data_IF_160355257808
#
_entry.id   IF_160355257808
#
_cell.length_a   1.000
_cell.length_b   1.000
_cell.length_c   1.000
_cell.angle_alpha   90.00
_cell.angle_beta   90.00
_cell.angle_gamma   90.00
#
_symmetry.space_group_name_H-M   'P 1'
#
loop_
_entity.id
_entity.type
_entity.pdbx_description
1 polymer ?
#
# COMPACT_ATOMS: atom_id res chain seq x y z
N UNK A 1 1.35 3.44 -18.19
CA UNK A 1 0.16 3.16 -17.17
C UNK A 1 0.47 3.38 -15.48
N UNK A 2 -0.58 4.17 -14.52
CA UNK A 2 -0.20 4.58 -13.72
C UNK A 2 0.27 3.45 -12.22
N UNK A 3 1.27 3.43 -11.91
CA UNK A 3 1.83 2.05 -11.50
C UNK A 3 1.17 1.72 -9.91
N UNK A 4 1.30 0.58 -9.52
CA UNK A 4 1.20 0.61 -7.93
C UNK A 4 2.14 0.55 -7.11
N UNK A 5 2.00 1.57 -6.39
CA UNK A 5 3.38 1.21 -5.38
C UNK A 5 3.32 0.81 -4.02
N UNK A 6 4.35 0.90 -3.49
CA UNK A 6 4.48 0.35 -1.88
C UNK A 6 5.78 0.41 -1.16
N UNK A 7 5.15 0.89 -0.26
CA UNK A 7 6.33 0.76 1.18
C UNK A 7 6.08 -0.35 1.42
N UNK A 8 6.97 -1.14 1.11
CA UNK A 8 7.64 -3.14 2.36
C UNK A 8 8.56 -3.38 2.01
N UNK A 9 9.50 -3.81 2.85
CA UNK A 9 10.62 -4.29 2.82
C UNK A 9 10.37 -6.08 3.36
N UNK A 10 9.31 -6.66 3.83
CA UNK A 10 9.12 -8.26 3.88
C UNK A 10 9.17 -8.55 2.53
N UNK A 11 10.51 -9.38 1.88
CA UNK A 11 10.38 -10.68 0.32
C UNK A 11 9.12 -10.87 0.06
N UNK A 12 8.44 -11.45 1.40
CA UNK A 12 7.62 -12.41 0.70
C UNK A 12 6.65 -11.76 0.05
N UNK A 13 6.40 -10.28 0.87
CA UNK A 13 5.01 -9.30 0.58
C UNK A 13 5.44 -9.04 -0.83
N UNK A 14 7.02 -8.37 -1.01
CA UNK A 14 6.96 -7.72 -2.14
C UNK A 14 6.96 -9.10 -3.48
N UNK A 15 7.50 -9.96 -3.33
CA UNK A 15 7.67 -11.22 -4.54
C UNK A 15 5.89 -11.56 -4.69
N UNK A 16 4.96 -11.28 -3.77
CA UNK A 16 3.01 -11.54 -3.86
C UNK A 16 2.82 -10.38 -4.56
N UNK A 17 3.26 -8.92 -4.51
CA UNK A 17 2.78 -7.45 -4.96
C UNK A 17 3.13 -7.75 -6.03
N UNK A 18 4.18 -8.18 -6.52
CA UNK A 18 5.28 -7.93 -7.94
C UNK A 18 4.54 -9.23 -9.03
N UNK A 19 4.52 -10.37 -8.24
CA UNK A 19 4.07 -11.40 -9.13
C UNK A 19 2.17 -11.29 -9.54
N UNK A 20 1.53 -10.87 -8.41
CA UNK A 20 0.00 -10.40 -8.44
C UNK A 20 -0.45 -9.31 -9.68
N UNK A 21 0.87 -7.89 -9.51
CA UNK A 21 1.14 -6.99 -10.45
C UNK A 21 1.25 -7.25 -11.87
N UNK A 22 1.99 -8.36 -12.35
CA UNK A 22 2.93 -9.19 -13.21
C UNK A 22 1.38 -10.29 -13.86
N UNK A 23 1.10 -10.53 -13.53
CA UNK A 23 0.03 -11.38 -13.76
C UNK A 23 -1.54 -10.58 -14.07
N UNK A 24 -1.79 -9.28 -13.54
CA UNK A 24 -2.28 -8.26 -14.34
C UNK A 24 -1.51 -7.03 -14.89
N UNK A 25 -0.73 -7.29 -15.73
CA UNK A 25 -0.18 -6.15 -15.80
C UNK A 25 0.16 -4.75 -15.65
N UNK A 26 0.35 -4.67 -14.36
CA UNK A 26 0.91 -3.62 -13.67
C UNK A 26 1.91 -3.66 -13.40
N UNK A 27 2.49 -1.96 -14.02
CA UNK A 27 3.97 -1.42 -13.76
C UNK A 27 3.61 -1.50 -11.94
N UNK A 28 5.24 -1.57 -11.47
CA UNK A 28 5.13 -1.72 -10.08
C UNK A 28 6.24 -0.87 -9.85
N UNK A 29 5.73 0.03 -8.54
CA UNK A 29 7.47 1.14 -7.65
C UNK A 29 7.58 0.63 -6.12
N UNK A 30 8.55 0.53 -6.18
CA UNK A 30 9.29 0.44 -4.33
C UNK A 30 9.27 1.61 -4.08
N UNK A 31 8.79 2.38 -2.99
CA UNK A 31 9.34 3.26 -2.33
C UNK A 31 10.01 3.13 -1.51
N UNK A 32 11.53 3.79 -1.31
CA UNK A 32 12.66 3.18 -0.36
C UNK A 32 11.70 3.67 1.25
N UNK A 33 11.60 5.21 1.20
CA UNK A 33 11.00 5.42 2.22
C UNK A 33 9.56 6.23 2.48
N UNK A 34 8.98 7.46 3.71
CA UNK A 34 7.95 8.23 3.49
C UNK A 34 7.97 8.86 2.20
N UNK A 35 8.81 9.84 1.93
CA UNK A 35 9.71 10.61 1.52
C UNK A 35 9.05 9.92 -0.55
N UNK A 36 9.73 9.22 -0.22
CA UNK A 36 9.88 8.59 -2.32
C UNK A 36 8.19 7.85 -2.16
N UNK A 37 7.78 7.45 -1.18
CA UNK A 37 6.40 7.06 -1.44
C UNK A 37 5.63 7.91 -1.91
N UNK A 38 5.51 9.61 -1.08
CA UNK A 38 4.19 10.06 -1.07
C UNK A 38 4.89 10.89 -2.74
N UNK A 39 6.17 10.97 -3.49
CA UNK A 39 6.51 11.29 -4.53
C UNK A 39 5.63 10.26 -5.47
N UNK A 40 5.62 9.01 -5.49
CA UNK A 40 5.80 8.33 -6.35
C UNK A 40 4.51 7.94 -6.33
N UNK A 41 3.40 8.10 -5.38
CA UNK A 41 2.01 8.14 -4.85
C UNK A 41 0.81 9.08 -5.75
N UNK A 42 1.76 10.65 -6.55
CA UNK A 42 1.32 11.54 -7.26
C UNK A 42 0.02 10.38 -8.49
N UNK A 43 1.03 9.76 -8.77
CA UNK A 43 0.84 9.28 -10.08
C UNK A 43 0.46 7.76 -10.09
N UNK A 44 -0.17 7.11 -8.76
CA UNK A 44 0.10 5.44 -8.77
C UNK A 44 -1.52 5.51 -8.62
N UNK A 45 -2.08 4.15 -9.38
CA UNK A 45 -3.52 3.75 -8.67
C UNK A 45 -3.35 2.85 -7.39
N UNK A 46 -3.06 2.60 -6.92
CA UNK A 46 -3.05 2.13 -5.19
C UNK A 46 -2.00 2.16 -4.88
N UNK A 47 -2.01 2.55 -3.27
CA UNK A 47 -0.40 2.78 -2.64
C UNK A 47 -0.23 1.22 -1.32
N UNK A 48 0.26 0.96 -1.55
CA UNK A 48 0.53 -0.43 -0.05
C UNK A 48 1.55 -0.02 0.86
N UNK A 49 0.89 0.06 1.94
CA UNK A 49 1.98 0.34 2.97
C UNK A 49 1.86 -0.85 3.65
N UNK A 50 2.95 -1.38 4.42
CA UNK A 50 3.51 -2.13 5.34
C UNK A 50 3.49 -1.78 6.92
N UNK A 51 2.20 -1.66 7.70
CA UNK A 51 2.23 -0.64 8.58
C UNK A 51 3.30 -1.15 9.85
N UNK A 52 3.65 -2.39 9.44
CA UNK A 52 4.88 -3.19 10.82
C UNK A 52 6.34 -2.07 10.34
N UNK A 53 6.43 -1.31 9.43
CA UNK A 53 7.31 -0.62 9.30
C UNK A 53 7.14 0.91 10.50
N UNK A 54 8.07 1.60 11.19
CA UNK A 54 7.89 2.69 11.75
C UNK A 54 7.63 3.59 11.23
N UNK A 55 8.11 4.07 9.69
CA UNK A 55 8.03 4.93 9.27
C UNK A 55 6.45 4.91 8.72
N UNK A 56 5.47 3.58 8.46
CA UNK A 56 4.25 3.68 8.01
C UNK A 56 3.46 4.78 8.14
N UNK A 57 3.06 5.41 9.68
CA UNK A 57 2.14 6.17 9.83
C UNK A 57 2.27 8.17 9.35
N UNK A 58 3.87 8.09 9.33
CA UNK A 58 5.00 8.90 8.91
C UNK A 58 4.46 9.34 7.13
N UNK A 59 4.12 8.10 6.71
CA UNK A 59 4.19 7.96 4.95
C UNK A 59 2.68 7.90 4.71
N UNK A 60 1.69 7.38 5.58
CA UNK A 60 0.14 7.93 5.20
C UNK A 60 -0.12 8.75 6.08
N UNK A 61 0.60 9.57 6.78
CA UNK A 61 0.01 11.25 7.10
C UNK A 61 0.68 12.18 6.21
N UNK A 62 1.56 12.21 5.30
CA UNK A 62 2.05 12.89 4.35
C UNK A 62 0.98 12.56 3.25
N UNK A 63 0.68 11.46 2.72
CA UNK A 63 -0.22 11.01 1.64
C UNK A 63 -1.77 11.83 1.59
N UNK A 64 -2.18 11.72 3.42
CA UNK A 64 -3.55 12.20 3.48
C UNK A 64 -3.60 13.96 3.26
N UNK A 65 -2.03 14.58 3.74
CA UNK A 65 -1.76 16.03 3.82
C UNK A 65 -1.72 16.55 2.52
N UNK A 66 -1.49 16.15 1.16
CA UNK A 66 -1.08 16.81 0.51
C UNK A 66 -2.63 16.03 -0.49
N UNK A 67 -3.52 17.76 -1.20
CA UNK A 67 -4.75 17.58 -2.10
C UNK A 67 -3.96 16.67 -2.82
N UNK A 68 -2.57 15.89 -4.34
CA UNK A 68 -2.75 15.69 -5.32
C UNK A 68 -2.64 14.08 -4.24
N UNK A 69 -2.45 14.03 -3.38
CA UNK A 69 -2.20 12.39 -2.74
C UNK A 69 -3.04 12.29 -2.26
N UNK A 70 -3.55 12.98 -1.23
CA UNK A 70 -4.86 12.50 -0.54
C UNK A 70 -6.01 11.91 -1.04
N UNK A 71 -6.56 11.78 -2.47
CA UNK A 71 -7.95 10.57 -2.79
C UNK A 71 -7.13 9.06 -3.34
N UNK A 72 -5.88 8.98 -3.33
CA UNK A 72 -5.31 7.99 -3.64
C UNK A 72 -5.67 6.80 -2.95
N UNK A 73 -6.12 5.33 -3.80
CA UNK A 73 -6.44 4.98 -2.32
C UNK A 73 -5.21 3.99 -2.00
N UNK A 74 -5.06 4.07 -0.68
CA UNK A 74 -3.76 3.64 0.01
C UNK A 74 -4.74 2.01 0.95
N UNK A 75 -4.44 0.85 0.85
CA UNK A 75 -3.88 -0.45 1.57
C UNK A 75 -3.10 0.06 2.38
N UNK A 76 -3.51 -0.81 3.91
CA UNK A 76 -2.06 -0.60 4.94
C UNK A 76 -2.35 -2.00 5.56
N UNK A 77 -1.24 -2.94 5.59
CA UNK A 77 -1.98 -4.37 6.57
C UNK A 77 -0.33 -4.68 7.26
N UNK A 78 -1.28 -5.44 8.84
CA UNK A 78 -0.51 -5.52 9.78
C UNK A 78 -0.38 -6.60 10.44
N UNK A 79 0.15 -7.01 11.38
CA UNK A 79 -0.22 -8.18 12.17
C UNK A 79 -1.79 -8.54 12.87
N UNK A 80 -2.53 -9.29 12.43
CA UNK A 80 -3.97 -9.96 13.06
C UNK A 80 -4.41 -9.08 14.27
N UNK A 81 -3.69 -8.85 15.53
CA UNK A 81 -3.75 -8.41 16.92
C UNK A 81 -3.53 -6.99 16.63
N UNK A 82 -3.26 -5.92 15.35
CA UNK A 82 -3.03 -4.66 15.30
C UNK A 82 -3.86 -4.32 14.56
N UNK A 83 -5.16 -5.05 13.61
CA UNK A 83 -5.67 -4.23 13.48
C UNK A 83 -6.56 -3.55 13.83
N UNK A 84 -7.19 -3.65 14.37
CA UNK A 84 -8.16 -2.49 15.60
C UNK A 84 -6.79 -1.07 15.82
N UNK A 85 -6.21 -1.39 16.12
CA UNK A 85 -5.39 -0.65 16.83
C UNK A 85 -4.68 0.27 15.32
N UNK A 86 -4.30 0.01 14.01
CA UNK A 86 -4.12 0.82 13.02
C UNK A 86 -5.46 1.44 13.13
N UNK A 87 -6.70 0.81 12.47
CA UNK A 87 -7.70 1.31 12.34
C UNK A 87 -7.78 2.72 12.98
N UNK A 88 -7.74 2.21 14.10
CA UNK A 88 -8.31 3.40 15.52
C UNK A 88 -7.16 4.75 15.71
N UNK A 89 -6.24 4.87 14.61
CA UNK A 89 -4.98 5.54 14.27
C UNK A 89 -5.33 6.12 13.02
N UNK A 90 -6.43 5.86 12.45
CA UNK A 90 -6.68 6.53 11.01
C UNK A 90 -6.07 6.04 9.93
N UNK A 91 -5.87 4.98 10.02
CA UNK A 91 -5.04 4.49 8.64
C UNK A 91 -5.63 4.20 7.39
N UNK A 92 -7.06 4.69 7.69
CA UNK A 92 -8.09 4.21 6.48
C UNK A 92 -7.86 1.94 6.51
N UNK A 93 -8.31 1.84 4.90
CA UNK A 93 -8.29 0.92 5.27
C UNK A 93 -7.01 -0.46 5.54
N UNK A 94 -7.31 -1.00 6.75
CA UNK A 94 -6.04 -2.16 6.84
C UNK A 94 -6.63 -2.99 6.68
N UNK A 95 -5.51 -4.61 6.52
CA UNK A 95 -6.18 -5.86 6.62
C UNK A 95 -5.01 -6.54 7.68
N UNK A 96 -5.23 -7.19 7.75
CA UNK A 96 -4.27 -8.34 8.65
C UNK A 96 -3.53 -8.88 7.22
N UNK A 97 -2.13 -9.47 7.79
CA UNK A 97 -1.47 -9.67 6.61
C UNK A 97 -1.29 -11.08 5.43
N UNK A 98 -2.58 -12.36 7.08
CA UNK A 98 -3.09 -13.15 5.82
C UNK A 98 -4.13 -12.63 5.18
N UNK A 99 -4.53 -11.67 5.25
CA UNK A 99 -6.30 -11.42 4.61
C UNK A 99 -5.66 -10.60 3.43
N UNK A 100 -4.19 -9.59 3.51
CA UNK A 100 -4.05 -8.83 2.52
C UNK A 100 -3.34 -9.86 1.28
N UNK A 101 -2.57 -10.84 2.21
CA UNK A 101 -2.14 -11.78 0.64
C UNK A 101 -3.03 -12.64 0.24
N UNK A 102 -4.17 -12.98 0.58
CA UNK A 102 -5.22 -13.25 0.30
C UNK A 102 -5.95 -12.60 -0.92
N UNK A 103 -6.07 -11.60 -0.82
CA UNK A 103 -7.36 -10.63 -1.79
C UNK A 103 -6.44 -9.54 -2.24
N UNK A 104 -5.00 -9.40 -1.83
CA UNK A 104 -3.94 -8.86 -3.31
C UNK A 104 -4.38 -9.09 -4.42
N UNK A 105 -4.87 -10.43 -5.48
CA UNK A 105 -5.17 -10.34 -6.64
C UNK A 105 -6.66 -9.33 -7.08
N UNK A 106 -7.20 -9.54 -6.13
CA UNK A 106 -8.88 -8.82 -6.41
C UNK A 106 -8.48 -7.44 -5.39
N UNK A 107 -7.68 -6.62 -5.54
CA UNK A 107 -7.02 -5.72 -4.67
C UNK A 107 -6.67 -4.53 -6.32
N UNK A 108 -5.72 -5.84 -6.78
CA UNK A 108 -5.29 -5.04 -7.55
C UNK A 108 -5.98 -5.08 -8.88
N UNK A 109 -6.62 -6.23 -9.62
CA UNK A 109 -7.85 -6.21 -10.82
C UNK A 109 -8.98 -5.14 -10.49
N UNK A 110 -8.96 -4.61 -9.09
CA UNK A 110 -10.52 -3.73 -9.03
C UNK A 110 -10.16 -2.19 -9.46
N UNK A 111 -7.54 -2.17 -9.71
CA UNK A 111 -7.42 -1.08 -10.52
C UNK A 111 -7.09 -0.98 -11.78
N UNK A 112 -7.66 -1.61 -12.69
CA UNK A 112 -8.16 -1.63 -14.06
C UNK A 112 -9.11 -1.02 -14.35
N UNK A 113 -10.44 -0.68 -13.53
CA UNK A 113 -11.29 0.40 -13.71
C UNK A 113 -10.85 1.35 -14.46
#
# INVERSE_FOLDING_TARGET
>A
MAPIVYLVRDLVFVSKIREAAARLGFEVERAADAAGLHTAAREAKLVIVDLRLPEALDALARLAADPATARVRAVGFVDHEQVDAMEARGCGTVLAKGRFARELPALLAACRA
#
